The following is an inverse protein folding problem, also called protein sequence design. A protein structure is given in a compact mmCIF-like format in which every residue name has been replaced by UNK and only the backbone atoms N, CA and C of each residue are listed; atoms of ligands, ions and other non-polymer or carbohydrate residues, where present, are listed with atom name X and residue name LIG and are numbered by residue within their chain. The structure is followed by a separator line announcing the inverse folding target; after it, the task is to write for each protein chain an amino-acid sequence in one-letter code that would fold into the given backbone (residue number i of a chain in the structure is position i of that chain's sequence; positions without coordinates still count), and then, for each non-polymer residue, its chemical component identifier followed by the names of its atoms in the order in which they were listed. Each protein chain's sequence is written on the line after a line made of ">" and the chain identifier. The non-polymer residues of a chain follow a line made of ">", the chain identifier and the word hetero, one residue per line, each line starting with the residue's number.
data_IF_354340582117
#
_entry.id   IF_354340582117
#
_cell.length_a   1.000
_cell.length_b   1.000
_cell.length_c   1.000
_cell.angle_alpha   90.00
_cell.angle_beta   90.00
_cell.angle_gamma   90.00
#
_symmetry.space_group_name_H-M   'P 1'
#
loop_
_entity.id
_entity.type
_entity.pdbx_description
1 polymer ?
#
# COMPACT_ATOMS: atom_id res chain seq x y z
N UNK A 1 -6.19 21.53 -11.94
CA UNK A 1 -5.66 20.05 -10.94
C UNK A 1 -6.61 19.11 -11.70
N UNK A 2 -5.57 18.44 -13.05
CA UNK A 2 -6.22 17.30 -14.07
C UNK A 2 -5.85 16.11 -13.46
N UNK A 3 -6.61 14.83 -13.67
CA UNK A 3 -6.99 13.87 -13.09
C UNK A 3 -5.79 13.37 -13.66
N UNK A 4 -4.90 12.67 -12.54
CA UNK A 4 -3.57 11.67 -13.35
C UNK A 4 -4.03 10.10 -13.19
N UNK A 5 -5.08 9.69 -12.95
CA UNK A 5 -5.20 8.14 -12.96
C UNK A 5 -6.05 8.25 -12.30
N UNK A 6 -7.19 6.89 -13.10
CA UNK A 6 -8.22 6.46 -12.49
C UNK A 6 -7.90 4.84 -12.36
N UNK A 7 -8.00 3.90 -10.92
CA UNK A 7 -8.18 2.55 -11.13
C UNK A 7 -9.32 1.71 -10.51
N UNK A 8 -9.41 0.41 -10.28
CA UNK A 8 -10.66 0.28 -10.03
C UNK A 8 -10.17 -0.86 -8.52
N UNK A 9 -10.81 -0.56 -7.59
CA UNK A 9 -10.44 -0.92 -6.18
C UNK A 9 -11.22 -2.32 -6.04
N UNK A 10 -11.00 -3.10 -5.74
CA UNK A 10 -11.75 -4.58 -5.57
C UNK A 10 -13.15 -4.71 -4.26
N UNK A 11 -12.57 -3.83 -3.18
CA UNK A 11 -13.85 -3.53 -2.39
C UNK A 11 -13.70 -2.08 -2.13
N UNK A 12 -14.78 -1.53 -1.89
CA UNK A 12 -15.33 -0.33 -1.41
C UNK A 12 -14.21 0.80 -0.56
N UNK A 13 -14.02 1.96 -1.25
CA UNK A 13 -13.24 2.99 0.19
C UNK A 13 -13.97 3.25 0.84
N UNK A 14 -14.17 3.02 1.97
CA UNK A 14 -14.42 3.38 3.45
C UNK A 14 -13.40 4.59 3.88
N UNK A 15 -12.23 4.86 3.53
CA UNK A 15 -11.20 5.99 4.01
C UNK A 15 -9.66 6.29 2.93
N UNK A 16 -9.26 7.22 2.74
CA UNK A 16 -8.06 6.83 1.94
C UNK A 16 -7.08 7.75 3.20
N UNK A 17 -6.05 7.38 2.91
CA UNK A 17 -4.80 8.16 3.86
C UNK A 17 -3.77 8.44 2.33
N UNK A 18 -3.39 9.44 2.80
CA UNK A 18 -2.02 10.22 1.90
C UNK A 18 -0.59 9.74 2.20
N UNK A 19 0.62 10.03 2.05
CA UNK A 19 1.94 9.58 2.26
C UNK A 19 2.92 8.95 1.31
N UNK A 20 3.27 8.16 2.29
CA UNK A 20 4.20 8.06 1.07
C UNK A 20 3.47 6.93 -0.19
N UNK A 21 2.90 6.16 0.27
CA UNK A 21 1.71 5.32 -0.73
C UNK A 21 0.27 5.99 -0.39
N UNK A 22 -0.34 5.75 -1.27
CA UNK A 22 -2.25 5.69 -1.12
C UNK A 22 -2.37 4.72 -0.54
N UNK A 23 -2.69 5.20 0.96
CA UNK A 23 -3.42 3.81 1.86
C UNK A 23 -5.34 4.18 1.46
N UNK A 24 -5.81 2.95 1.00
CA UNK A 24 -7.52 2.99 0.98
C UNK A 24 -7.51 1.95 2.38
N UNK A 25 -8.79 2.24 3.15
CA UNK A 25 -8.90 1.34 3.99
C UNK A 25 -10.58 0.93 3.41
N UNK A 26 -11.24 -0.24 3.44
CA UNK A 26 -12.12 -0.70 3.26
C UNK A 26 -12.41 -1.63 3.86
N UNK A 27 -13.60 -2.88 3.91
CA UNK A 27 -14.59 -3.86 4.44
C UNK A 27 -13.45 -4.88 4.87
N UNK A 28 -12.33 -4.81 4.14
CA UNK A 28 -11.83 -6.04 4.65
C UNK A 28 -10.13 -5.80 5.10
N UNK A 29 -9.65 -4.35 5.28
CA UNK A 29 -8.78 -4.20 5.83
C UNK A 29 -7.79 -2.79 5.18
N UNK A 30 -6.49 -2.49 5.03
CA UNK A 30 -5.95 -1.57 4.60
C UNK A 30 -5.24 -1.98 3.10
N UNK A 31 -5.12 -1.36 2.55
CA UNK A 31 -4.38 -1.60 1.24
C UNK A 31 -3.70 -0.49 0.66
N UNK A 32 -2.33 -1.22 0.69
CA UNK A 32 -1.64 0.10 -0.16
C UNK A 32 -1.38 0.25 -1.28
N UNK A 33 -1.63 1.41 -1.90
CA UNK A 33 -1.04 1.32 -3.49
C UNK A 33 -0.36 2.51 -3.89
N UNK A 34 1.10 1.55 -5.00
CA UNK A 34 1.56 3.07 -5.81
C UNK A 34 0.57 4.16 -5.98
N UNK A 35 1.31 5.31 -5.84
CA UNK A 35 0.54 6.51 -6.34
C UNK A 35 0.55 6.54 -7.97
N UNK A 36 2.05 5.74 -8.74
CA UNK A 36 2.16 6.43 -9.99
C UNK A 36 1.56 5.27 -11.11
N UNK A 37 1.73 4.40 -10.44
CA UNK A 37 1.27 2.79 -11.22
C UNK A 37 -0.10 2.53 -10.90
N UNK A 38 -0.60 2.90 -10.10
CA UNK A 38 -2.15 2.38 -8.92
C UNK A 38 -2.33 0.87 -8.74
N UNK A 39 -1.00 -0.18 -8.71
CA UNK A 39 -0.79 -1.25 -8.13
C UNK A 39 -0.55 -1.66 -6.95
N UNK A 40 -1.51 -2.53 -6.37
CA UNK A 40 -1.60 -3.11 -4.74
C UNK A 40 0.51 -3.07 -4.85
N UNK A 41 0.73 -2.48 -3.50
CA UNK A 41 2.02 -2.53 -2.58
C UNK A 41 2.03 -3.78 -1.62
N UNK A 42 0.73 -3.58 -0.68
CA UNK A 42 0.20 -4.67 0.38
C UNK A 42 -1.14 -4.26 0.65
N UNK A 43 -1.24 -5.32 0.88
CA UNK A 43 -2.97 -5.80 1.87
C UNK A 43 -2.71 -5.97 2.93
N UNK A 44 -3.17 -5.89 4.32
CA UNK A 44 -2.36 -5.56 6.12
C UNK A 44 -4.08 -5.73 5.97
N UNK A 45 -4.23 -6.90 6.84
CA UNK A 45 -5.76 -7.05 7.25
C UNK A 45 -5.59 -6.15 8.63
N UNK A 46 -5.95 -5.37 9.07
CA UNK A 46 -5.92 -4.22 9.52
C UNK A 46 -7.05 -3.13 9.63
N UNK A 47 -7.24 -2.23 10.16
CA UNK A 47 -8.63 -1.27 10.51
C UNK A 47 -8.43 -0.18 11.02
N UNK A 48 -7.19 0.67 10.44
CA UNK A 48 -6.46 1.61 11.41
C UNK A 48 -7.51 2.93 11.00
N UNK A 49 -7.91 3.69 12.14
CA UNK A 49 -7.86 5.11 12.42
C UNK A 49 -7.14 6.18 11.61
N UNK A 50 -5.91 6.13 11.69
CA UNK A 50 -4.90 6.76 11.44
C UNK A 50 -3.72 5.99 10.35
N UNK A 51 -2.86 6.44 9.55
CA UNK A 51 -2.02 6.06 8.71
C UNK A 51 -1.26 7.51 8.25
N UNK A 52 0.16 7.31 9.47
CA UNK A 52 1.22 8.39 9.29
C UNK A 52 1.93 7.96 8.89
N UNK A 53 2.90 8.57 7.87
CA UNK A 53 4.68 7.83 7.38
C UNK A 53 5.80 8.77 8.36
N UNK A 54 6.52 8.41 8.57
CA UNK A 54 7.86 9.40 8.55
C UNK A 54 8.02 9.86 7.15
N UNK A 55 8.99 10.97 7.66
CA UNK A 55 9.27 12.10 6.41
C UNK A 55 10.46 11.12 5.09
N UNK A 56 11.08 9.99 5.57
CA UNK A 56 11.48 9.29 4.90
C UNK A 56 10.96 8.41 4.34
N UNK A 57 9.55 8.05 4.34
CA UNK A 57 8.94 6.57 3.80
C UNK A 57 9.19 5.82 4.00
N UNK A 58 10.24 5.58 5.14
CA UNK A 58 10.66 4.08 5.59
C UNK A 58 10.48 3.32 6.81
N UNK A 59 9.43 4.31 7.46
CA UNK A 59 7.95 3.71 8.82
C UNK A 59 6.81 4.57 8.57
N UNK A 60 5.80 3.58 8.61
CA UNK A 60 4.35 3.76 9.05
C UNK A 60 4.16 3.22 10.40
N UNK A 61 3.15 4.51 11.05
CA UNK A 61 1.85 4.41 11.67
C UNK A 61 1.03 3.77 11.17
N UNK A 62 0.66 2.77 11.96
CA UNK A 62 -1.02 2.43 11.65
C UNK A 62 -1.70 2.47 13.00
N UNK A 63 -2.76 3.84 13.20
CA UNK A 63 -3.24 3.62 14.18
C UNK A 63 -4.76 3.28 14.47
N UNK A 64 -4.81 2.37 15.50
CA UNK A 64 -6.18 2.16 15.93
C UNK A 64 -6.85 3.08 16.96
N UNK A 65 -7.75 2.32 17.72
CA UNK A 65 -8.61 2.80 18.64
C UNK A 65 -7.94 2.37 20.00
N UNK A 66 -7.11 2.06 19.64
CA UNK A 66 -6.68 0.88 21.34
C UNK A 66 -4.90 0.87 21.78
N UNK A 67 -4.51 0.86 19.84
CA UNK A 67 -3.35 0.40 19.59
C UNK A 67 -2.81 1.16 18.22
N UNK A 68 -1.13 1.16 18.49
CA UNK A 68 -0.52 1.26 17.49
C UNK A 68 0.55 0.25 16.67
N UNK A 69 0.76 0.18 15.54
CA UNK A 69 1.48 -0.44 15.14
C UNK A 69 2.87 0.33 14.23
N UNK A 70 4.08 0.02 14.11
CA UNK A 70 5.04 0.74 13.43
C UNK A 70 5.45 -0.45 12.82
N UNK A 71 5.25 -0.17 11.33
CA UNK A 71 5.84 -0.89 9.97
C UNK A 71 7.23 0.02 9.61
N UNK A 72 8.15 -1.03 8.81
CA UNK A 72 9.10 -0.61 7.88
C UNK A 72 8.99 -1.39 6.72
N UNK A 73 8.63 0.07 5.66
CA UNK A 73 8.55 -0.28 4.41
C UNK A 73 9.95 -0.38 3.67
N UNK A 74 10.30 -1.22 2.75
CA UNK A 74 11.35 -1.37 1.85
C UNK A 74 11.10 -1.03 0.42
N UNK A 75 10.95 -0.27 -0.36
CA UNK A 75 10.79 -0.13 -1.48
C UNK A 75 11.75 -0.78 -2.31
N UNK A 76 12.65 -1.40 -2.45
CA UNK A 76 13.53 -1.96 -2.90
C UNK A 76 13.33 -3.52 -2.94
N UNK A 77 12.13 -3.98 -2.17
CA UNK A 77 11.33 -4.87 -2.00
C UNK A 77 10.20 -5.40 -3.02
N UNK A 78 9.57 -4.06 -3.84
CA UNK A 78 8.62 -3.57 -4.94
C UNK A 78 9.55 -3.57 -6.22
N UNK A 79 9.39 -4.99 -6.90
CA UNK A 79 10.15 -4.88 -8.45
C UNK A 79 9.21 -3.56 -9.22
N UNK A 80 10.22 -3.49 -9.67
CA UNK A 80 10.27 -1.90 -11.22
C UNK A 80 9.00 -2.55 -12.07
N UNK A 81 8.35 -1.68 -12.10
CA UNK A 81 7.02 -1.66 -12.77
C UNK A 81 6.88 -1.88 -14.06
N UNK A 82 8.24 -1.01 -14.65
CA UNK A 82 8.88 -0.41 -16.12
C UNK A 82 9.63 -1.65 -16.73
N UNK A 83 10.25 -2.81 -15.57
CA UNK A 83 11.22 -3.58 -16.30
C UNK A 83 10.33 -4.97 -17.01
N UNK A 84 10.39 -5.26 -18.14
CA UNK A 84 10.05 -6.42 -18.45
C UNK A 84 10.08 -7.78 -17.64
N UNK A 85 9.11 -7.94 -17.23
CA UNK A 85 9.20 -9.13 -15.97
C UNK A 85 9.66 -10.92 -16.93
N UNK A 86 11.40 -10.90 -16.91
CA UNK A 86 12.01 -12.12 -17.50
C UNK A 86 11.69 -13.23 -16.50
N UNK A 87 10.98 -13.62 -15.82
CA UNK A 87 11.18 -14.39 -14.55
C UNK A 87 9.28 -15.08 -14.52
N UNK A 88 9.14 -16.10 -15.11
CA UNK A 88 7.83 -16.64 -14.99
C UNK A 88 7.48 -16.55 -13.87
N UNK A 89 8.08 -16.54 -12.43
CA UNK A 89 7.26 -16.58 -11.04
C UNK A 89 6.55 -15.60 -10.29
N UNK A 90 6.56 -14.50 -10.96
CA UNK A 90 5.62 -12.80 -10.68
C UNK A 90 4.75 -13.62 -10.79
N UNK A 91 3.54 -13.91 -10.27
CA UNK A 91 2.17 -13.58 -9.73
C UNK A 91 2.31 -12.33 -9.71
N UNK A 92 1.89 -11.37 -9.72
CA UNK A 92 1.63 -9.77 -9.28
C UNK A 92 0.73 -10.46 -7.97
N UNK A 93 1.21 -10.86 -6.93
CA UNK A 93 0.14 -11.37 -5.70
C UNK A 93 -0.79 -10.79 -5.40
N UNK A 94 -2.17 -11.41 -5.44
CA UNK A 94 -3.40 -10.23 -5.24
C UNK A 94 -2.99 -9.79 -3.52
N UNK A 95 -2.48 -9.99 -2.86
CA UNK A 95 -2.21 -8.95 -1.50
C UNK A 95 -0.75 -8.21 -1.64
N UNK A 96 0.07 -8.36 -2.84
CA UNK A 96 0.92 -7.61 -2.69
C UNK A 96 2.43 -7.95 -1.97
N UNK A 97 3.28 -7.48 -1.88
CA UNK A 97 4.48 -7.89 -1.58
C UNK A 97 4.93 -7.90 -0.26
N UNK A 98 4.94 -8.96 0.39
CA UNK A 98 5.14 -9.68 1.39
C UNK A 98 6.14 -8.95 1.93
N UNK A 99 7.40 -8.73 1.87
CA UNK A 99 8.54 -8.22 2.10
C UNK A 99 9.11 -6.99 1.95
N UNK A 100 7.62 -6.50 1.12
CA UNK A 100 7.98 -4.80 1.59
C UNK A 100 7.82 -3.88 2.77
N UNK A 101 7.20 -4.95 3.85
CA UNK A 101 6.57 -4.47 5.03
C UNK A 101 7.27 -5.25 6.13
N UNK A 102 7.78 -4.98 7.31
CA UNK A 102 8.14 -5.82 8.09
C UNK A 102 8.26 -5.30 9.66
#
# INVERSE_FOLDING_TARGET
>A
MKEVRTFKLDYGAEQIFGGHLLGVRSLTGLTFYDWLTGRIIRRIDNNPKGVYWNESGQLVALCTNDTFYILRYSADAVPDSNLPTINNNNHEDIDGYEKAFQ
#
